data_IF_777359757588
#
_entry.id   IF_777359757588
#
_cell.length_a   1.000
_cell.length_b   1.000
_cell.length_c   1.000
_cell.angle_alpha   90.00
_cell.angle_beta   90.00
_cell.angle_gamma   90.00
#
_symmetry.space_group_name_H-M   'P 1'
#
loop_
_entity.id
_entity.type
_entity.pdbx_description
1 polymer ?
#
# COMPACT_ATOMS: atom_id res chain seq x y z
N UNK A 1 6.34 -27.29 -50.54
CA UNK A 1 5.47 -27.43 -48.98
C UNK A 1 6.14 -26.61 -48.12
N UNK A 2 6.45 -25.62 -48.07
CA UNK A 2 7.21 -24.80 -47.23
C UNK A 2 6.59 -23.24 -46.33
N UNK A 3 5.15 -23.43 -46.55
CA UNK A 3 4.27 -22.58 -45.92
C UNK A 3 3.85 -22.80 -44.24
N UNK A 4 4.07 -24.12 -43.78
CA UNK A 4 3.12 -24.22 -42.43
C UNK A 4 4.09 -23.92 -41.38
N UNK A 5 5.54 -23.65 -41.41
CA UNK A 5 6.18 -23.56 -40.17
C UNK A 5 5.84 -21.83 -40.15
N UNK A 6 5.77 -20.94 -40.58
CA UNK A 6 5.96 -19.83 -40.93
C UNK A 6 4.44 -19.13 -40.14
N UNK A 7 3.35 -20.34 -40.74
CA UNK A 7 2.27 -19.37 -40.18
C UNK A 7 1.63 -20.24 -38.51
N UNK A 8 2.66 -21.25 -38.10
CA UNK A 8 2.29 -21.38 -36.87
C UNK A 8 3.87 -20.71 -35.88
N UNK A 9 4.70 -20.54 -36.44
CA UNK A 9 5.83 -19.50 -35.29
C UNK A 9 4.95 -18.16 -35.09
N UNK A 10 3.93 -17.39 -36.15
CA UNK A 10 3.10 -16.06 -36.11
C UNK A 10 2.20 -16.41 -34.92
N UNK A 11 1.12 -17.28 -34.70
CA UNK A 11 0.23 -17.74 -34.03
C UNK A 11 0.85 -18.08 -32.91
N UNK A 12 2.06 -18.92 -32.55
CA UNK A 12 2.84 -18.87 -31.34
C UNK A 12 3.65 -16.95 -30.63
N UNK A 13 3.42 -16.26 -31.36
CA UNK A 13 3.69 -15.20 -31.68
C UNK A 13 2.76 -14.23 -30.88
N UNK A 14 1.52 -14.34 -31.74
CA UNK A 14 0.69 -13.46 -31.28
C UNK A 14 0.02 -14.14 -30.07
N UNK A 15 -0.37 -15.64 -29.96
CA UNK A 15 -0.10 -15.99 -28.20
C UNK A 15 0.42 -15.09 -27.30
N UNK A 16 1.61 -14.93 -27.12
CA UNK A 16 2.44 -15.16 -26.24
C UNK A 16 2.30 -13.10 -26.17
N UNK A 17 2.04 -12.08 -27.26
CA UNK A 17 2.18 -11.06 -26.96
C UNK A 17 0.64 -10.79 -26.58
N UNK A 18 -0.29 -11.49 -26.58
CA UNK A 18 -1.65 -12.05 -26.03
C UNK A 18 -1.56 -11.80 -24.36
N UNK A 19 -1.18 -12.94 -24.34
CA UNK A 19 -0.65 -13.15 -22.82
C UNK A 19 0.10 -12.28 -21.78
N UNK A 20 1.86 -12.05 -22.38
CA UNK A 20 1.93 -10.84 -22.46
C UNK A 20 1.05 -9.45 -21.56
N UNK A 21 0.38 -8.99 -22.83
CA UNK A 21 -0.45 -8.14 -22.54
C UNK A 21 -1.44 -8.18 -21.10
N UNK A 22 -2.21 -9.18 -21.59
CA UNK A 22 -3.15 -9.93 -20.39
C UNK A 22 -2.23 -9.81 -18.58
N UNK A 23 -1.29 -10.23 -18.58
CA UNK A 23 0.08 -10.21 -17.11
C UNK A 23 0.01 -8.46 -17.12
N UNK A 24 -0.13 -8.06 -18.45
CA UNK A 24 0.59 -6.22 -17.57
C UNK A 24 -0.99 -5.36 -17.17
N UNK A 25 -2.18 -6.28 -18.16
CA UNK A 25 -3.41 -5.45 -17.58
C UNK A 25 -3.95 -6.23 -15.93
N UNK A 26 -3.33 -6.92 -15.98
CA UNK A 26 -3.66 -7.74 -14.51
C UNK A 26 -2.58 -6.87 -13.48
N UNK A 27 -1.40 -6.65 -13.75
CA UNK A 27 -0.73 -5.51 -13.23
C UNK A 27 -0.90 -4.51 -12.74
N UNK A 28 -1.28 -3.85 -13.91
CA UNK A 28 -1.79 -2.29 -13.83
C UNK A 28 -2.99 -2.12 -12.43
N UNK A 29 -4.16 -3.07 -12.95
CA UNK A 29 -5.44 -3.35 -12.35
C UNK A 29 -4.36 -3.36 -10.54
N UNK A 30 -4.14 -4.17 -10.64
CA UNK A 30 -3.59 -4.65 -9.19
C UNK A 30 -3.03 -3.19 -8.39
N UNK A 31 -2.05 -2.37 -9.48
CA UNK A 31 -1.23 -1.53 -8.72
C UNK A 31 -2.63 -0.20 -7.88
N UNK A 32 -3.30 -0.01 -9.21
CA UNK A 32 -4.75 0.62 -8.90
C UNK A 32 -5.42 0.55 -8.03
N UNK A 33 -5.88 -0.69 -7.50
CA UNK A 33 -6.37 -1.52 -6.10
C UNK A 33 -4.98 -1.49 -4.76
N UNK A 34 -3.81 -1.45 -5.07
CA UNK A 34 -3.00 -0.97 -3.75
C UNK A 34 -3.45 0.79 -3.37
N UNK A 35 -3.25 1.69 -4.64
CA UNK A 35 -3.68 3.06 -4.72
C UNK A 35 -4.66 2.70 -3.75
N UNK A 36 -5.96 2.62 -4.18
CA UNK A 36 -7.44 2.34 -3.59
C UNK A 36 -7.06 2.46 -2.16
N UNK A 37 -6.13 1.21 -1.44
CA UNK A 37 -6.43 1.28 -0.68
C UNK A 37 -5.30 2.39 0.44
N UNK A 38 -4.08 2.72 0.16
CA UNK A 38 -3.44 3.93 -0.01
C UNK A 38 -4.01 5.01 0.80
N UNK A 39 -5.05 5.39 -0.68
CA UNK A 39 -5.70 6.32 -0.40
C UNK A 39 -7.10 6.29 0.58
N UNK A 40 -7.40 5.24 1.22
CA UNK A 40 -8.19 4.83 1.95
C UNK A 40 -7.77 5.02 3.24
N UNK A 41 -6.68 4.14 3.50
CA UNK A 41 -5.78 4.32 4.89
C UNK A 41 -5.51 5.95 5.31
N UNK A 42 -4.95 6.62 4.40
CA UNK A 42 -4.92 8.03 4.39
C UNK A 42 -6.07 9.13 4.67
N UNK A 43 -7.41 8.50 4.15
CA UNK A 43 -8.41 9.51 4.49
C UNK A 43 -8.58 8.79 5.89
N UNK A 44 -8.46 7.37 6.21
CA UNK A 44 -9.35 7.43 7.66
C UNK A 44 -8.82 7.81 8.83
N UNK A 45 -7.05 7.82 8.70
CA UNK A 45 -6.30 8.95 9.45
C UNK A 45 -6.57 10.04 9.45
N UNK A 46 -6.63 10.32 8.31
CA UNK A 46 -7.50 12.27 8.81
C UNK A 46 -8.66 12.61 9.14
N UNK A 47 -10.12 11.49 8.85
CA UNK A 47 -10.86 11.59 9.35
C UNK A 47 -10.83 11.28 11.41
N UNK A 48 -9.97 10.60 11.19
CA UNK A 48 -9.95 10.12 12.83
C UNK A 48 -9.29 11.24 13.38
N UNK A 49 -8.36 11.72 13.20
CA UNK A 49 -7.51 13.06 13.64
C UNK A 49 -8.37 14.30 13.64
N UNK A 50 -9.23 14.61 12.38
CA UNK A 50 -10.02 15.57 12.52
C UNK A 50 -11.41 15.32 13.73
N UNK A 51 -11.93 14.58 13.63
CA UNK A 51 -12.94 13.75 15.00
C UNK A 51 -12.16 14.38 16.32
N UNK A 52 -10.62 13.87 16.28
CA UNK A 52 -9.88 14.12 17.91
C UNK A 52 -9.51 15.67 17.87
N UNK A 53 -9.39 16.23 16.80
CA UNK A 53 -9.33 17.66 16.98
C UNK A 53 -10.28 18.68 17.21
N UNK A 54 -11.37 17.83 16.67
CA UNK A 54 -12.78 18.49 16.88
C UNK A 54 -13.26 18.73 18.73
N UNK A 55 -12.95 17.25 19.03
CA UNK A 55 -13.48 16.76 20.70
C UNK A 55 -12.08 17.66 21.51
N UNK A 56 -11.23 17.74 21.04
CA UNK A 56 -10.01 18.74 21.50
C UNK A 56 -10.42 20.43 21.73
N UNK A 57 -10.93 20.29 20.62
CA UNK A 57 -11.17 22.09 20.70
C UNK A 57 -12.17 22.18 21.25
N UNK A 58 -13.30 21.20 21.46
CA UNK A 58 -15.01 21.61 21.96
C UNK A 58 -14.13 21.78 23.18
N UNK A 59 -13.74 20.87 24.14
CA UNK A 59 -12.99 20.55 25.43
C UNK A 59 -12.16 22.27 25.89
N UNK A 60 -11.96 22.28 25.28
CA UNK A 60 -10.82 23.89 25.72
C UNK A 60 -12.44 24.94 26.03
N UNK A 61 -13.31 24.90 24.49
CA UNK A 61 -13.94 26.25 24.36
C UNK A 61 -14.90 25.81 25.67
N UNK A 62 -15.24 25.07 26.27
CA UNK A 62 -15.90 24.61 27.49
C UNK A 62 -15.86 24.81 29.11
N UNK A 63 -14.05 24.35 29.07
CA UNK A 63 -13.93 24.92 30.42
C UNK A 63 -14.04 23.32 31.21
N UNK A 64 -14.87 22.32 30.65
CA UNK A 64 -15.77 21.65 31.13
C UNK A 64 -14.46 20.34 31.80
N UNK A 65 -13.70 20.18 31.14
CA UNK A 65 -12.53 19.01 31.44
C UNK A 65 -10.99 19.48 31.11
N UNK A 66 -10.15 19.74 32.22
CA UNK A 66 -9.15 20.31 32.23
C UNK A 66 -8.31 19.59 31.13
N UNK A 67 -8.05 19.97 30.11
CA UNK A 67 -7.31 19.98 28.98
C UNK A 67 -6.24 19.26 29.10
N UNK A 68 -5.24 19.22 30.07
CA UNK A 68 -3.87 18.94 30.31
C UNK A 68 -4.08 17.49 30.91
N UNK A 69 -5.42 17.24 30.79
CA UNK A 69 -5.71 15.13 31.21
C UNK A 69 -5.73 14.51 29.88
N UNK A 70 -6.08 14.96 29.02
CA UNK A 70 -6.28 14.91 27.38
C UNK A 70 -5.11 14.71 27.01
N UNK A 71 -4.00 15.79 26.71
CA UNK A 71 -2.82 16.31 26.66
C UNK A 71 -1.61 15.01 27.25
N UNK A 72 -1.51 13.79 26.87
CA UNK A 72 -0.83 12.69 27.66
C UNK A 72 0.35 12.32 26.85
N UNK A 73 0.94 11.17 27.39
CA UNK A 73 2.12 10.16 26.19
C UNK A 73 1.33 9.53 25.16
N UNK A 74 -0.11 8.95 25.57
CA UNK A 74 -0.63 7.83 24.72
C UNK A 74 -1.56 8.67 24.00
N UNK A 75 -2.21 9.53 23.73
CA UNK A 75 -2.54 10.49 22.79
C UNK A 75 -1.50 10.98 21.78
N UNK A 76 -0.75 11.89 22.51
CA UNK A 76 0.58 12.06 21.33
C UNK A 76 1.47 10.70 20.53
N UNK A 77 2.16 9.74 21.18
CA UNK A 77 2.08 8.60 20.43
C UNK A 77 1.07 8.12 18.82
N UNK A 78 0.06 8.11 19.76
CA UNK A 78 -1.24 7.44 18.84
C UNK A 78 -1.48 8.59 17.95
N UNK A 79 -1.30 10.00 17.96
CA UNK A 79 -0.86 11.59 16.51
C UNK A 79 0.01 11.19 16.16
N UNK A 80 0.92 10.87 16.39
CA UNK A 80 2.33 10.98 15.79
C UNK A 80 2.29 9.37 14.78
N UNK A 81 1.66 8.67 14.83
CA UNK A 81 1.38 7.41 14.70
C UNK A 81 0.33 7.44 13.41
N UNK A 82 -0.64 8.08 14.03
CA UNK A 82 -1.05 8.18 12.51
C UNK A 82 -0.65 9.63 11.69
N UNK A 83 -0.47 9.96 12.53
CA UNK A 83 0.34 11.05 10.96
C UNK A 83 1.39 10.21 10.34
N UNK A 84 2.04 9.28 11.06
CA UNK A 84 3.22 8.50 10.32
C UNK A 84 2.50 7.49 9.35
N UNK A 85 1.63 7.15 10.02
CA UNK A 85 1.11 5.94 8.67
C UNK A 85 0.59 6.71 7.59
N UNK A 86 -0.07 8.08 7.80
CA UNK A 86 -0.95 9.08 6.55
C UNK A 86 0.14 9.03 5.89
N UNK A 87 1.38 9.53 6.47
CA UNK A 87 2.34 9.69 5.28
C UNK A 87 3.46 8.55 4.62
N UNK A 88 3.50 7.34 5.19
CA UNK A 88 3.36 6.16 4.56
C UNK A 88 2.61 5.88 3.79
N UNK A 89 1.60 5.71 3.98
CA UNK A 89 0.11 5.64 2.70
C UNK A 89 0.24 6.96 1.50
N UNK A 90 0.99 8.38 1.72
CA UNK A 90 0.96 8.59 0.81
C UNK A 90 2.36 8.53 -0.01
N UNK A 91 3.36 8.09 0.35
CA UNK A 91 4.30 7.88 -0.22
C UNK A 91 3.79 6.59 -1.18
N UNK A 92 2.83 5.35 -0.54
CA UNK A 92 2.71 3.91 -1.32
C UNK A 92 1.93 4.73 -2.76
N UNK A 93 0.80 5.72 -2.61
CA UNK A 93 0.49 6.14 -3.72
C UNK A 93 1.06 7.26 -4.54
N UNK A 94 2.63 7.90 -4.31
CA UNK A 94 2.76 8.74 -4.84
C UNK A 94 3.87 7.62 -5.76
N UNK A 95 4.25 6.83 -5.29
CA UNK A 95 5.15 5.80 -5.62
C UNK A 95 4.60 4.80 -6.88
N UNK A 96 3.25 5.02 -7.60
CA UNK A 96 2.48 4.27 -7.79
C UNK A 96 2.45 4.83 -9.77
N UNK A 97 3.82 5.80 -10.13
CA UNK A 97 3.89 5.93 -11.61
C UNK A 97 4.44 4.50 -11.73
N UNK A 98 3.38 3.73 -12.92
CA UNK A 98 3.42 2.93 -13.36
C UNK A 98 4.30 2.97 -15.09
N UNK A 99 4.51 2.53 -16.06
CA UNK A 99 4.41 2.48 -17.36
C UNK A 99 3.53 1.62 -18.62
N UNK A 100 2.78 2.34 -18.93
CA UNK A 100 1.71 1.98 -19.38
C UNK A 100 1.96 1.11 -21.09
N UNK A 101 2.83 0.79 -21.84
CA UNK A 101 2.94 -0.19 -22.74
C UNK A 101 3.55 0.88 -23.75
N UNK A 102 4.14 0.25 -24.66
CA UNK A 102 4.32 0.83 -26.54
C UNK A 102 2.99 1.41 -26.68
N UNK A 103 3.34 2.32 -26.76
CA UNK A 103 2.10 3.60 -27.68
C UNK A 103 1.59 3.35 -29.32
N UNK A 104 0.54 2.71 -29.39
CA UNK A 104 0.39 2.42 -31.15
C UNK A 104 1.23 3.64 -32.27
N UNK A 105 1.18 4.49 -31.74
CA UNK A 105 2.08 5.59 -32.75
C UNK A 105 2.86 5.09 -32.97
N UNK A 106 4.13 4.74 -31.83
CA UNK A 106 5.82 4.39 -31.68
C UNK A 106 5.86 2.99 -32.61
N UNK A 107 4.78 1.68 -32.41
CA UNK A 107 4.64 0.78 -32.98
C UNK A 107 4.42 0.86 -34.33
N UNK A 108 3.67 1.63 -35.39
CA UNK A 108 3.39 2.44 -36.72
C UNK A 108 4.68 2.70 -36.99
N UNK A 109 5.24 3.88 -36.37
CA UNK A 109 6.78 4.34 -36.30
C UNK A 109 8.15 3.71 -37.25
N UNK A 110 8.05 2.65 -36.11
CA UNK A 110 9.30 1.72 -36.03
C UNK A 110 8.69 0.78 -37.37
N UNK A 111 7.70 -0.03 -37.11
CA UNK A 111 7.02 -1.05 -38.25
C UNK A 111 7.71 -0.67 -40.01
N UNK A 112 7.17 1.05 -39.78
CA UNK A 112 7.58 1.74 -41.13
C UNK A 112 8.90 2.03 -41.26
N UNK A 113 10.09 1.61 -40.23
CA UNK A 113 11.14 1.66 -40.79
C UNK A 113 11.75 -0.05 -41.44
N UNK A 114 12.85 0.54 -42.23
CA UNK A 114 13.35 -0.41 -42.88
C UNK A 114 14.35 -2.05 -42.23
N UNK A 115 13.90 -2.23 -41.05
CA UNK A 115 14.54 -3.37 -39.99
C UNK A 115 13.62 -4.14 -39.92
N UNK A 116 14.64 -5.58 -40.09
CA UNK A 116 14.15 -6.94 -40.41
C UNK A 116 13.01 -7.15 -39.25
N UNK A 117 12.12 -7.47 -39.40
CA UNK A 117 10.74 -8.61 -38.44
C UNK A 117 11.03 -8.37 -37.42
N UNK A 118 12.37 -9.72 -37.20
CA UNK A 118 12.90 -10.08 -36.01
C UNK A 118 13.54 -8.85 -35.15
N UNK A 119 14.42 -8.25 -35.69
CA UNK A 119 14.77 -6.41 -34.83
C UNK A 119 14.03 -6.16 -34.01
N UNK A 120 12.77 -6.06 -34.75
CA UNK A 120 11.42 -4.59 -34.32
C UNK A 120 11.05 -6.01 -33.12
N UNK A 121 10.59 -6.95 -32.94
CA UNK A 121 10.04 -7.94 -32.21
C UNK A 121 11.24 -8.08 -30.83
N UNK A 122 12.40 -8.49 -31.17
CA UNK A 122 13.49 -8.82 -30.04
C UNK A 122 13.58 -7.76 -29.09
N UNK A 123 13.35 -6.11 -29.90
CA UNK A 123 13.39 -4.40 -29.28
C UNK A 123 12.09 -4.69 -28.13
N UNK A 124 10.73 -5.19 -28.91
CA UNK A 124 9.54 -4.75 -28.23
C UNK A 124 9.80 -6.22 -27.62
N UNK A 125 10.10 -7.24 -27.34
CA UNK A 125 10.35 -7.84 -26.19
C UNK A 125 10.93 -7.63 -24.92
N UNK A 126 11.99 -7.01 -24.94
CA UNK A 126 13.35 -6.25 -24.58
C UNK A 126 12.59 -5.21 -23.33
N UNK A 127 11.60 -4.74 -24.36
CA UNK A 127 11.02 -3.41 -23.68
C UNK A 127 9.92 -3.85 -22.78
N UNK A 128 9.28 -4.69 -23.19
CA UNK A 128 8.14 -4.91 -22.03
C UNK A 128 8.62 -5.92 -20.76
N UNK A 129 9.94 -6.76 -21.04
CA UNK A 129 10.42 -7.55 -20.06
C UNK A 129 10.82 -6.64 -19.14
N UNK A 130 11.27 -5.32 -19.54
CA UNK A 130 11.88 -3.78 -18.52
C UNK A 130 10.86 -3.53 -17.88
N UNK A 131 9.76 -3.31 -17.99
CA UNK A 131 8.36 -2.73 -17.40
C UNK A 131 8.07 -3.58 -16.69
N UNK A 132 7.72 -4.87 -17.09
CA UNK A 132 7.74 -5.87 -16.05
C UNK A 132 8.32 -5.66 -15.09
N UNK A 133 9.40 -5.77 -15.40
CA UNK A 133 10.12 -5.98 -14.00
C UNK A 133 9.99 -4.53 -13.27
N UNK A 134 10.37 -3.46 -14.10
CA UNK A 134 9.56 -2.41 -13.19
C UNK A 134 8.68 -2.34 -12.31
N UNK A 135 6.89 -2.70 -12.95
CA UNK A 135 5.93 -2.45 -12.35
C UNK A 135 6.14 -3.67 -11.38
N UNK A 136 6.77 -4.45 -11.19
CA UNK A 136 6.98 -5.69 -10.11
C UNK A 136 7.93 -5.15 -8.82
N UNK A 137 8.72 -4.11 -9.14
CA UNK A 137 9.72 -3.37 -7.90
C UNK A 137 8.56 -2.14 -7.00
N UNK A 138 7.45 -1.86 -8.13
CA UNK A 138 6.47 -0.65 -7.44
C UNK A 138 5.61 -1.21 -6.89
N UNK A 139 5.22 -2.65 -7.52
CA UNK A 139 4.17 -3.13 -6.31
C UNK A 139 4.73 -3.77 -5.41
N UNK A 140 5.82 -4.39 -5.37
CA UNK A 140 6.47 -5.04 -4.01
C UNK A 140 7.22 -3.57 -2.89
N UNK A 141 7.14 -2.52 -3.68
CA UNK A 141 7.54 -1.33 -2.60
C UNK A 141 5.91 -1.07 -1.87
N UNK A 142 4.91 -0.77 -2.97
CA UNK A 142 3.68 -0.49 -2.42
C UNK A 142 3.22 -1.01 -1.42
N UNK A 143 3.08 -2.48 -1.68
CA UNK A 143 2.64 -3.49 -1.03
C UNK A 143 3.50 -3.44 0.42
N UNK A 144 4.51 -3.59 0.36
CA UNK A 144 5.29 -3.16 2.04
C UNK A 144 4.94 -1.69 2.55
N UNK A 145 4.83 -1.03 2.00
CA UNK A 145 4.52 0.50 2.18
C UNK A 145 2.86 0.38 2.79
N UNK A 146 1.82 -0.42 1.95
CA UNK A 146 1.05 -0.68 2.65
C UNK A 146 0.41 -0.89 3.66
N UNK A 147 1.23 -2.35 4.16
CA UNK A 147 0.87 -3.04 5.03
C UNK A 147 1.85 -2.29 6.62
N UNK A 148 2.81 -1.31 6.17
CA UNK A 148 3.60 -0.48 7.26
C UNK A 148 2.86 0.46 7.28
N UNK A 149 2.02 1.37 6.64
CA UNK A 149 0.81 1.78 7.10
C UNK A 149 -0.53 1.72 7.55
N UNK A 150 -0.60 0.50 7.55
CA UNK A 150 -1.59 -0.02 8.30
C UNK A 150 -0.97 -0.65 9.97
N UNK A 151 0.15 -1.39 10.22
CA UNK A 151 0.49 -1.71 10.94
C UNK A 151 0.33 -0.53 11.87
N UNK A 152 1.40 0.49 11.43
CA UNK A 152 1.45 1.86 12.33
C UNK A 152 -0.20 2.29 12.66
N UNK A 153 -0.89 2.24 11.38
CA UNK A 153 -2.29 2.78 11.83
C UNK A 153 -3.06 2.33 12.67
N UNK A 154 -3.00 1.44 13.05
CA UNK A 154 -3.88 0.34 13.97
C UNK A 154 -3.18 0.76 15.84
N UNK A 155 -1.50 0.86 15.76
CA UNK A 155 -0.58 1.24 16.73
C UNK A 155 -0.88 2.70 16.86
N UNK A 156 -1.64 3.75 16.09
CA UNK A 156 -1.87 4.95 16.22
C UNK A 156 -3.16 4.96 16.67
N UNK A 157 -4.25 3.98 16.79
CA UNK A 157 -5.74 4.01 16.98
C UNK A 157 -5.67 3.10 18.68
N UNK A 158 -5.04 2.42 18.69
CA UNK A 158 -4.66 1.72 19.81
C UNK A 158 -4.44 2.85 21.13
N UNK A 159 -2.90 3.33 20.79
CA UNK A 159 -2.54 4.36 21.66
C UNK A 159 -3.42 5.35 22.11
N UNK A 160 -4.01 6.07 20.52
CA UNK A 160 -5.30 7.47 21.04
C UNK A 160 -6.15 6.88 21.77
N UNK A 161 -7.01 5.62 21.39
CA UNK A 161 -8.07 5.27 22.42
C UNK A 161 -7.53 4.84 23.64
N UNK A 162 -6.36 4.63 24.15
CA UNK A 162 -5.93 4.25 25.07
C UNK A 162 -6.13 6.05 25.89
N UNK A 163 -5.35 6.88 25.62
CA UNK A 163 -5.20 8.04 25.71
C UNK A 163 -5.76 8.72 26.85
N UNK A 164 -7.17 8.62 25.65
CA UNK A 164 -8.87 9.10 25.74
C UNK A 164 -9.54 8.21 27.06
N UNK A 165 -9.12 7.21 27.61
CA UNK A 165 -9.26 6.46 28.56
C UNK A 165 -8.91 7.12 29.52
N UNK A 166 -7.14 6.93 29.84
CA UNK A 166 -6.13 7.72 30.73
C UNK A 166 -6.58 9.06 30.78
N UNK A 167 -7.09 10.02 29.88
CA UNK A 167 -7.56 11.47 30.23
C UNK A 167 -8.69 11.68 31.10
N UNK A 168 -9.84 10.49 30.67
CA UNK A 168 -11.38 10.56 31.11
C UNK A 168 -11.23 10.11 32.75
N UNK A 169 -10.41 9.00 32.91
CA UNK A 169 -9.97 8.40 34.56
C UNK A 169 -9.26 9.47 35.30
N UNK A 170 -8.80 10.49 34.83
CA UNK A 170 -7.89 10.66 35.36
C UNK A 170 -6.84 10.62 36.13
N UNK A 171 -5.75 9.48 35.45
CA UNK A 171 -4.79 8.68 35.93
C UNK A 171 -3.51 8.79 35.65
N UNK A 172 -3.46 10.44 35.01
CA UNK A 172 -2.27 10.76 33.96
C UNK A 172 -1.06 10.65 35.08
N UNK A 173 -0.08 9.72 34.90
CA UNK A 173 1.27 9.64 35.85
C UNK A 173 1.33 8.58 36.89
N UNK A 174 0.15 7.88 37.05
CA UNK A 174 -0.22 7.01 38.04
C UNK A 174 0.71 5.48 37.30
N UNK A 175 1.34 5.01 37.64
CA UNK A 175 2.08 3.72 37.55
C UNK A 175 0.90 2.65 37.16
N UNK A 176 -0.46 2.99 37.10
CA UNK A 176 -1.35 2.25 36.35
C UNK A 176 -1.48 2.74 34.83
N UNK A 177 -1.30 4.10 34.66
CA UNK A 177 -1.25 4.70 33.60
C UNK A 177 0.49 4.12 32.56
N UNK A 178 1.06 3.81 33.10
CA UNK A 178 2.45 3.60 32.15
C UNK A 178 2.13 1.72 31.49
N UNK A 179 1.35 1.14 32.84
CA UNK A 179 1.36 -0.43 32.85
C UNK A 179 0.21 -0.41 31.67
N UNK A 180 -0.42 0.51 31.57
CA UNK A 180 -1.74 0.57 30.75
C UNK A 180 -1.04 0.83 28.88
N UNK A 181 -0.05 1.95 29.21
CA UNK A 181 0.98 1.98 27.71
C UNK A 181 2.04 0.82 27.47
N UNK A 182 1.82 -0.07 28.35
CA UNK A 182 2.73 -1.29 28.11
C UNK A 182 1.68 -2.32 27.63
N UNK A 183 0.94 -2.42 28.00
CA UNK A 183 -0.35 -3.32 27.58
C UNK A 183 -0.38 -2.67 26.03
N UNK A 184 -0.61 -1.74 25.76
CA UNK A 184 -0.69 -1.33 24.56
C UNK A 184 -0.15 -1.17 23.46
N UNK A 185 0.89 -1.34 23.91
CA UNK A 185 2.18 -1.14 22.86
C UNK A 185 2.37 -2.93 22.77
N UNK A 186 2.37 -3.82 23.59
CA UNK A 186 2.38 -4.88 23.25
C UNK A 186 0.98 -5.46 22.73
N UNK A 187 -0.57 -4.98 22.72
CA UNK A 187 -1.27 -5.12 21.83
C UNK A 187 -1.05 -4.79 20.20
N UNK A 188 -0.41 -3.61 19.84
CA UNK A 188 -0.36 -2.80 19.12
C UNK A 188 0.58 -3.42 18.03
N UNK A 189 1.71 -4.04 19.22
CA UNK A 189 3.21 -5.14 18.50
C UNK A 189 2.24 -6.66 17.60
N UNK A 190 1.31 -7.28 18.83
CA UNK A 190 0.73 -8.53 18.04
C UNK A 190 -0.03 -8.15 16.92
N UNK A 191 -1.03 -7.08 16.82
CA UNK A 191 -1.71 -6.69 16.05
C UNK A 191 -0.74 -6.08 14.87
N UNK A 192 0.19 -5.64 14.45
CA UNK A 192 1.18 -5.27 13.89
C UNK A 192 1.53 -6.88 13.16
N UNK A 193 2.27 -7.24 14.13
CA UNK A 193 2.71 -8.71 14.01
C UNK A 193 1.86 -9.35 13.18
N UNK A 194 0.36 -9.38 13.21
CA UNK A 194 -0.60 -10.36 12.52
C UNK A 194 -0.52 -9.83 11.01
N UNK A 195 -0.69 -8.72 10.96
CA UNK A 195 -0.63 -8.02 9.35
C UNK A 195 0.21 -8.05 8.88
N UNK A 196 1.52 -8.27 9.40
CA UNK A 196 2.97 -8.53 8.74
C UNK A 196 3.15 -10.08 8.33
N UNK A 197 2.41 -11.22 9.21
CA UNK A 197 2.56 -12.37 9.09
C UNK A 197 1.39 -12.90 7.81
N UNK A 198 0.51 -12.38 7.82
CA UNK A 198 -0.99 -12.16 6.94
C UNK A 198 -0.28 -13.26 5.79
N UNK A 199 0.61 -12.66 5.06
CA UNK A 199 1.46 -12.95 3.49
C UNK A 199 2.22 -14.41 3.89
N UNK A 200 2.26 -14.49 5.11
CA UNK A 200 3.08 -15.64 5.59
C UNK A 200 1.79 -16.86 5.94
N UNK A 201 0.76 -16.55 6.15
CA UNK A 201 -0.34 -17.58 6.17
C UNK A 201 -1.03 -18.25 5.19
N UNK A 202 -1.29 -17.04 4.34
CA UNK A 202 -1.95 -17.17 3.37
C UNK A 202 -1.02 -18.53 1.91
N UNK A 203 0.28 -18.20 2.56
CA UNK A 203 1.14 -18.94 1.44
C UNK A 203 1.23 -20.15 1.88
N UNK A 204 1.17 -20.97 3.60
CA UNK A 204 0.95 -22.06 3.87
C UNK A 204 0.03 -23.05 3.30
N UNK A 205 -0.85 -21.55 3.41
CA UNK A 205 -2.31 -22.31 3.28
C UNK A 205 -3.06 -22.57 1.44
N UNK A 206 -1.95 -22.45 0.61
CA UNK A 206 -2.55 -22.94 -1.27
C UNK A 206 -1.86 -24.25 -0.49
N UNK A 207 -2.99 -25.33 -1.32
CA UNK A 207 -2.67 -26.39 -1.76
C UNK A 207 -1.41 -26.48 -2.65
N UNK A 208 -0.83 -27.44 -2.80
CA UNK A 208 0.56 -27.74 -4.18
C UNK A 208 -0.67 -28.06 -5.18
N UNK A 209 -0.58 -27.09 -6.12
CA UNK A 209 -1.16 -26.89 -7.43
C UNK A 209 0.00 -28.21 -8.18
N UNK A 210 -0.34 -29.69 -8.15
CA UNK A 210 -0.29 -30.52 -8.83
C UNK A 210 -1.31 -30.56 -10.26
#
# INVERSE_FOLDING_TARGET
MSGNGGDEAQLKLEAACREARHTMDQQIEKIHREDQKAVGIFRLNLLVLGILSSALSLSIRTDAIATSHFLNAHTALGALALLGSSVVAAMAYTSSSFEMGIDLSRVEADGNSDKTYKGFYEKLHAEYCDWVTHNQKVHQFNSYAITWAMAIAIAGIVFFAGGIVVGAIQIRGAGISYGMLAAEGFLAAVLGGMVYSSDGIFNTLKPDSR
#
